data_IF_663902324654
#
_entry.id   IF_663902324654
#
_cell.length_a   1.000
_cell.length_b   1.000
_cell.length_c   1.000
_cell.angle_alpha   90.00
_cell.angle_beta   90.00
_cell.angle_gamma   90.00
#
_symmetry.space_group_name_H-M   'P 1'
#
loop_
_entity.id
_entity.type
_entity.pdbx_description
1 polymer ?
#
# COMPACT_ATOMS: atom_id res chain seq x y z
N UNK A 1 -7.91 -17.14 3.30
CA UNK A 1 -8.44 -15.59 2.34
C UNK A 1 -9.28 -14.47 3.34
N UNK A 2 -8.88 -13.27 3.47
CA UNK A 2 -10.33 -12.62 4.20
C UNK A 2 -10.78 -11.88 3.56
N UNK A 3 -11.92 -11.37 3.62
CA UNK A 3 -12.72 -10.33 2.69
C UNK A 3 -13.02 -9.29 3.44
N UNK A 4 -13.42 -7.98 2.96
CA UNK A 4 -13.01 -6.65 3.59
C UNK A 4 -14.78 -7.07 5.00
N UNK A 5 -13.85 -6.39 5.61
CA UNK A 5 -14.65 -5.85 7.28
C UNK A 5 -14.67 -7.76 7.65
N UNK A 6 -14.44 -8.47 6.83
CA UNK A 6 -13.48 -9.65 7.44
C UNK A 6 -12.15 -10.01 7.77
N UNK A 7 -11.63 -10.21 8.79
CA UNK A 7 -10.12 -10.73 8.40
C UNK A 7 -9.48 -12.34 8.81
N UNK A 8 -9.26 -12.68 8.19
CA UNK A 8 -8.72 -14.26 7.94
C UNK A 8 -7.77 -14.83 8.80
N UNK A 9 -6.75 -14.15 9.63
CA UNK A 9 -6.14 -14.30 10.66
C UNK A 9 -7.14 -15.07 11.83
N UNK A 10 -6.29 -15.75 12.65
CA UNK A 10 -6.76 -16.25 13.60
C UNK A 10 -8.17 -17.38 13.54
N UNK A 11 -8.72 -17.56 12.59
CA UNK A 11 -9.65 -18.27 12.02
C UNK A 11 -9.61 -19.92 11.31
N UNK A 12 -10.35 -20.66 11.58
CA UNK A 12 -10.64 -21.98 10.53
C UNK A 12 -10.43 -21.99 8.97
N UNK A 13 -9.66 -22.59 8.63
CA UNK A 13 -9.84 -22.68 7.30
C UNK A 13 -10.78 -22.76 6.56
N UNK A 14 -11.58 -22.04 5.82
CA UNK A 14 -13.62 -22.02 5.01
C UNK A 14 -14.40 -21.47 6.20
N UNK A 15 -13.76 -20.50 7.31
CA UNK A 15 -15.00 -20.25 8.35
C UNK A 15 -15.60 -18.58 7.46
N UNK A 16 -17.08 -19.16 8.03
CA UNK A 16 -17.70 -17.97 7.10
C UNK A 16 -18.50 -17.47 8.04
N UNK A 17 -18.89 -16.40 8.88
CA UNK A 17 -19.34 -15.19 9.46
C UNK A 17 -20.43 -14.72 9.26
N UNK A 18 -21.40 -14.40 9.89
CA UNK A 18 -22.33 -13.18 9.42
C UNK A 18 -22.16 -12.00 10.25
N UNK A 19 -21.90 -10.98 10.01
CA UNK A 19 -21.47 -9.72 10.56
C UNK A 19 -22.54 -8.71 9.61
N UNK A 20 -23.45 -7.69 10.48
CA UNK A 20 -23.63 -6.56 9.93
C UNK A 20 -22.38 -5.92 9.43
N UNK A 21 -22.62 -5.04 8.16
CA UNK A 21 -21.69 -4.36 7.55
C UNK A 21 -22.71 -3.17 6.88
N UNK A 22 -21.49 -2.05 6.99
CA UNK A 22 -22.41 -0.87 6.40
C UNK A 22 -22.21 -0.96 4.77
N UNK A 23 -23.33 -0.76 4.37
CA UNK A 23 -23.44 -0.19 2.78
C UNK A 23 -22.45 0.95 2.79
N UNK A 24 -22.72 1.02 0.75
CA UNK A 24 -21.80 2.16 0.50
C UNK A 24 -22.35 3.52 0.21
N UNK A 25 -23.31 3.84 0.63
CA UNK A 25 -23.84 5.09 -0.06
C UNK A 25 -23.69 5.98 1.44
N UNK A 26 -23.35 7.23 1.43
CA UNK A 26 -22.79 8.09 2.54
C UNK A 26 -23.93 8.49 2.99
N UNK A 27 -24.28 8.82 4.48
CA UNK A 27 -25.13 9.35 5.27
C UNK A 27 -24.53 9.70 6.29
N UNK A 28 -25.61 10.29 7.43
CA UNK A 28 -25.26 11.62 8.14
C UNK A 28 -24.77 10.65 9.40
N UNK A 29 -24.85 9.52 9.33
CA UNK A 29 -24.91 8.52 10.57
C UNK A 29 -23.32 7.67 10.35
N UNK A 30 -22.40 8.13 9.88
CA UNK A 30 -21.40 7.68 9.67
C UNK A 30 -20.23 9.01 10.41
N UNK A 31 -19.77 8.07 11.68
CA UNK A 31 -18.55 8.90 12.41
C UNK A 31 -17.33 9.27 11.42
N UNK A 32 -16.73 8.50 10.78
CA UNK A 32 -15.32 8.66 10.10
C UNK A 32 -15.05 8.48 8.40
N UNK A 33 -15.00 9.49 7.12
CA UNK A 33 -14.72 9.02 6.58
C UNK A 33 -13.06 9.05 6.32
N UNK A 34 -12.52 7.69 4.95
CA UNK A 34 -11.46 7.13 4.93
C UNK A 34 -11.20 7.81 3.47
N UNK A 35 -10.79 9.33 3.22
CA UNK A 35 -10.66 10.07 1.78
C UNK A 35 -9.39 9.46 1.73
N UNK A 36 -9.01 9.32 -0.09
CA UNK A 36 -7.56 9.03 -0.83
C UNK A 36 -7.68 10.54 -2.12
N UNK A 37 -6.28 11.11 -2.08
CA UNK A 37 -6.55 12.62 -2.90
C UNK A 37 -5.64 12.13 -3.81
N UNK A 38 -6.14 12.26 -5.00
CA UNK A 38 -5.84 11.99 -6.72
C UNK A 38 -5.31 12.93 -7.10
N UNK A 39 -5.73 14.23 -6.77
CA UNK A 39 -5.05 15.48 -7.65
C UNK A 39 -4.78 16.66 -6.34
N UNK A 40 -3.46 16.97 -6.19
CA UNK A 40 -3.25 18.19 -5.20
C UNK A 40 -3.86 19.25 -5.82
N UNK A 41 -4.15 19.74 -4.76
CA UNK A 41 -4.62 21.65 -5.09
C UNK A 41 -3.82 22.62 -5.39
N UNK A 42 -4.19 24.04 -5.31
CA UNK A 42 -3.41 24.85 -5.75
C UNK A 42 -2.46 24.93 -4.12
N UNK A 43 -3.24 25.08 -2.89
CA UNK A 43 -2.53 25.30 -1.60
C UNK A 43 -2.03 23.87 -0.95
N UNK A 44 -0.95 23.91 -0.38
CA UNK A 44 -1.00 22.84 0.79
C UNK A 44 -1.28 22.61 2.27
N UNK A 45 -1.46 21.02 2.03
CA UNK A 45 -1.89 20.88 3.17
C UNK A 45 -0.98 20.44 4.55
N UNK A 46 -0.99 20.68 5.75
CA UNK A 46 -0.12 20.61 6.55
C UNK A 46 0.06 19.16 6.87
N UNK A 47 0.99 18.40 7.28
CA UNK A 47 0.98 17.03 7.83
C UNK A 47 0.26 16.30 6.76
N UNK A 48 0.17 16.36 5.44
CA UNK A 48 -0.09 15.19 4.60
C UNK A 48 0.58 15.67 3.02
N UNK A 49 0.43 16.56 2.54
CA UNK A 49 1.51 16.82 1.26
C UNK A 49 3.02 17.56 1.84
N UNK A 50 3.34 18.50 2.90
CA UNK A 50 4.44 18.73 3.31
C UNK A 50 5.54 17.48 3.84
N UNK A 51 4.99 16.16 4.09
CA UNK A 51 6.42 15.19 4.07
C UNK A 51 5.81 14.23 2.82
N UNK A 52 7.18 13.93 2.81
CA UNK A 52 7.43 12.96 1.67
C UNK A 52 7.71 11.98 2.45
N UNK A 53 7.43 10.37 2.63
CA UNK A 53 7.26 9.25 3.32
C UNK A 53 8.08 8.20 2.26
N UNK A 54 9.43 7.88 2.61
CA UNK A 54 9.93 7.04 1.62
C UNK A 54 9.33 5.81 1.73
N UNK A 55 9.67 4.49 0.59
CA UNK A 55 9.29 3.48 0.68
C UNK A 55 9.73 2.45 1.60
N UNK A 56 9.10 2.07 2.44
CA UNK A 56 10.23 1.26 3.48
C UNK A 56 10.66 0.15 3.11
N UNK A 57 10.22 -0.22 1.77
CA UNK A 57 11.16 -1.72 1.54
C UNK A 57 11.23 -1.48 -0.35
N UNK A 58 12.33 -1.86 -0.59
CA UNK A 58 12.74 -1.95 -1.95
C UNK A 58 11.95 -3.41 -2.36
N UNK A 59 11.80 -3.75 -3.78
CA UNK A 59 11.47 -4.78 -4.48
C UNK A 59 12.57 -5.86 -4.44
N UNK A 60 12.08 -7.25 -3.61
CA UNK A 60 12.85 -8.35 -3.46
C UNK A 60 13.08 -9.06 -4.78
N UNK A 61 12.39 -8.94 -5.90
CA UNK A 61 12.38 -9.95 -7.14
C UNK A 61 13.41 -9.63 -7.81
N UNK A 62 13.91 -10.36 -8.74
CA UNK A 62 14.76 -9.76 -9.57
C UNK A 62 14.22 -8.81 -11.22
N UNK A 63 12.72 -9.00 -11.58
CA UNK A 63 12.32 -8.89 -12.11
C UNK A 63 11.61 -7.39 -11.97
N UNK A 64 11.11 -7.22 -10.84
CA UNK A 64 11.15 -6.18 -10.44
C UNK A 64 12.10 -4.78 -9.97
N UNK A 65 13.61 -5.20 -9.72
CA UNK A 65 14.45 -4.33 -9.45
C UNK A 65 14.75 -4.18 -11.30
N UNK A 66 14.86 -4.57 -11.99
CA UNK A 66 14.95 -4.25 -13.17
C UNK A 66 13.98 -3.22 -14.01
N UNK A 67 12.77 -3.50 -13.40
CA UNK A 67 11.66 -2.71 -14.17
C UNK A 67 11.62 -1.39 -13.04
N UNK A 68 12.35 -0.93 -11.90
CA UNK A 68 12.35 -0.08 -10.92
C UNK A 68 13.57 1.09 -11.78
N UNK A 69 14.60 0.36 -12.15
CA UNK A 69 15.89 1.24 -12.38
C UNK A 69 16.05 0.30 -14.06
N UNK A 70 15.24 0.34 -14.66
CA UNK A 70 14.97 0.66 -16.20
C UNK A 70 16.54 -0.08 -16.83
N UNK A 71 17.03 -1.69 -15.92
CA UNK A 71 17.95 -2.01 -16.33
C UNK A 71 17.49 -3.12 -17.24
N UNK A 72 18.44 -3.40 -18.09
CA UNK A 72 18.55 -4.53 -18.98
C UNK A 72 19.11 -6.03 -18.35
N UNK A 73 18.49 -6.88 -19.34
CA UNK A 73 18.39 -8.70 -19.03
C UNK A 73 20.10 -8.91 -18.32
N UNK A 74 20.96 -7.99 -19.06
CA UNK A 74 22.73 -8.56 -18.89
C UNK A 74 23.58 -7.62 -17.87
N UNK A 75 22.68 -6.48 -17.44
CA UNK A 75 23.37 -6.20 -16.18
C UNK A 75 23.04 -7.14 -14.79
N UNK A 76 23.66 -7.16 -13.66
CA UNK A 76 23.86 -7.45 -12.42
C UNK A 76 22.60 -6.94 -11.44
N UNK A 77 21.70 -7.74 -10.77
CA UNK A 77 20.96 -6.84 -10.03
C UNK A 77 21.37 -6.94 -8.81
N UNK A 78 22.14 -7.75 -8.33
CA UNK A 78 22.70 -7.51 -7.04
C UNK A 78 23.09 -6.66 -6.07
N UNK A 79 23.89 -5.94 -7.09
CA UNK A 79 24.68 -4.49 -7.02
C UNK A 79 24.08 -3.41 -6.57
N UNK A 80 22.54 -3.61 -7.34
CA UNK A 80 20.98 -2.41 -6.91
C UNK A 80 20.61 -3.08 -5.91
N UNK A 81 19.98 -4.12 -5.22
CA UNK A 81 19.94 -4.64 -4.42
C UNK A 81 20.24 -4.71 -3.19
N UNK A 82 21.58 -4.76 -3.00
CA UNK A 82 22.32 -3.72 -1.77
C UNK A 82 22.11 -2.27 -0.81
N UNK A 83 21.84 -1.44 -2.47
CA UNK A 83 21.66 -0.02 -2.36
C UNK A 83 20.31 0.10 -1.58
N UNK A 84 19.29 -0.76 -1.64
CA UNK A 84 17.89 -0.79 -1.61
C UNK A 84 18.22 -1.31 -0.22
N UNK A 85 19.17 -2.02 0.56
CA UNK A 85 18.67 -2.66 1.80
C UNK A 85 19.49 -1.54 2.81
N UNK A 86 20.38 -0.39 2.14
CA UNK A 86 21.64 0.31 3.21
C UNK A 86 20.73 1.66 3.24
N UNK A 87 19.59 2.31 2.15
CA UNK A 87 19.37 3.24 2.62
C UNK A 87 18.24 3.05 3.43
N UNK A 88 18.31 3.43 5.08
CA UNK A 88 18.12 4.46 6.30
C UNK A 88 18.15 5.63 5.62
#
# INVERSE_FOLDING_TARGET
VGTPCFRGYGRRNGERRRKSVRGCIVSQDLSVLNLVIVKKGENDLPGLTDTEKPRMRGPKRASKIRKLFNLSKEEDVRKMQLITGMLE
#
